data_IF_898313414944
#
_entry.id   IF_898313414944
#
_cell.length_a   1.000
_cell.length_b   1.000
_cell.length_c   1.000
_cell.angle_alpha   90.00
_cell.angle_beta   90.00
_cell.angle_gamma   90.00
#
_symmetry.space_group_name_H-M   'P 1'
#
loop_
_entity.id
_entity.type
_entity.pdbx_description
1 polymer ?
#
# COMPACT_ATOMS: atom_id res chain seq x y z
N UNK A 1 18.78 -8.07 1.48
CA UNK A 1 18.21 -7.78 0.43
C UNK A 1 16.63 -7.18 0.11
N UNK A 2 16.77 -6.14 -0.34
CA UNK A 2 16.11 -5.07 -0.20
C UNK A 2 14.50 -5.94 -1.02
N UNK A 3 13.80 -5.91 -0.77
CA UNK A 3 12.71 -6.07 -1.06
C UNK A 3 11.39 -4.50 -1.18
N UNK A 4 10.89 -4.68 -2.50
CA UNK A 4 10.19 -3.70 -2.81
C UNK A 4 8.26 -4.30 -2.94
N UNK A 5 7.67 -3.24 -2.17
CA UNK A 5 6.38 -3.51 -1.43
C UNK A 5 5.17 -2.91 -2.17
N UNK A 6 4.31 -3.14 -2.78
CA UNK A 6 3.63 -2.34 -3.57
C UNK A 6 2.13 -2.55 -3.09
N UNK A 7 1.68 -1.73 -2.05
CA UNK A 7 0.30 -1.68 -1.48
C UNK A 7 -0.65 -0.77 -2.18
N UNK A 8 -1.74 -1.16 -2.50
CA UNK A 8 -2.57 -0.20 -3.55
C UNK A 8 -3.65 0.44 -2.63
N UNK A 9 -3.56 0.93 -1.51
CA UNK A 9 -4.41 1.65 -0.55
C UNK A 9 -4.32 1.82 1.08
N UNK A 10 -2.93 2.32 0.96
CA UNK A 10 -2.65 2.84 2.12
C UNK A 10 -3.08 4.35 2.88
N UNK A 11 -4.33 4.76 2.86
CA UNK A 11 -4.13 5.61 3.82
C UNK A 11 -3.93 5.13 5.26
N UNK A 12 -3.30 5.94 5.91
CA UNK A 12 -2.83 5.62 7.84
C UNK A 12 -3.39 6.62 8.51
N UNK A 13 -4.72 6.59 9.21
CA UNK A 13 -5.25 7.03 9.54
C UNK A 13 -5.01 6.70 11.39
N UNK A 14 -4.17 7.48 11.80
CA UNK A 14 -3.24 7.13 13.40
C UNK A 14 -4.18 7.41 14.24
N UNK A 15 -4.69 6.51 15.28
CA UNK A 15 -5.65 7.07 16.49
C UNK A 15 -4.77 7.40 17.35
N UNK A 16 -5.51 7.85 18.50
CA UNK A 16 -4.52 9.03 19.56
C UNK A 16 -4.78 8.02 20.75
N UNK A 17 -4.68 6.68 20.84
CA UNK A 17 -5.50 5.76 21.70
C UNK A 17 -3.81 6.03 22.73
N UNK A 18 -4.23 5.68 24.05
CA UNK A 18 -3.12 5.74 25.44
C UNK A 18 -1.91 4.44 25.39
N UNK A 19 -0.74 4.96 24.33
CA UNK A 19 0.62 3.93 24.00
C UNK A 19 1.23 3.07 25.27
N UNK A 20 0.25 3.23 26.23
CA UNK A 20 1.18 2.01 26.88
C UNK A 20 1.94 0.60 27.13
N UNK A 21 0.81 0.19 26.27
CA UNK A 21 1.24 -1.53 26.06
C UNK A 21 1.14 -1.88 24.24
N UNK A 22 1.43 -0.92 23.46
CA UNK A 22 1.58 -1.31 22.42
C UNK A 22 2.91 -2.44 21.70
N UNK A 23 2.90 -3.42 21.47
CA UNK A 23 4.58 -3.82 20.66
C UNK A 23 5.17 -3.42 19.85
N UNK A 24 6.16 -2.99 20.27
CA UNK A 24 6.91 -2.33 18.88
C UNK A 24 7.57 -3.36 18.39
N UNK A 25 7.83 -3.96 16.58
CA UNK A 25 8.09 -4.90 16.50
C UNK A 25 9.74 -4.13 15.33
N UNK A 26 10.35 -4.81 15.50
CA UNK A 26 11.59 -4.25 14.52
C UNK A 26 12.14 -5.44 13.29
N UNK A 27 12.33 -5.14 12.28
CA UNK A 27 13.18 -5.99 11.17
C UNK A 27 14.49 -6.39 11.09
N UNK A 28 15.07 -6.42 12.32
CA UNK A 28 16.26 -6.48 12.34
C UNK A 28 16.12 -7.94 13.68
N UNK A 29 17.54 -8.30 13.55
CA UNK A 29 17.75 -9.62 14.45
C UNK A 29 17.33 -9.05 16.50
N UNK A 30 16.87 -9.33 16.58
CA UNK A 30 16.63 -8.97 18.32
C UNK A 30 15.31 -9.18 19.15
N UNK A 31 14.65 -8.55 19.88
CA UNK A 31 13.51 -8.85 20.43
C UNK A 31 12.17 -7.99 19.79
N UNK A 32 11.01 -8.91 19.54
CA UNK A 32 10.07 -8.22 18.33
C UNK A 32 10.31 -8.59 16.68
N UNK A 33 11.18 -9.70 16.49
CA UNK A 33 11.71 -9.22 15.12
C UNK A 33 10.37 -9.78 13.99
N UNK A 34 10.18 -9.26 13.01
CA UNK A 34 9.61 -9.16 12.32
C UNK A 34 9.97 -9.50 10.81
N UNK A 35 9.53 -10.53 9.98
CA UNK A 35 10.06 -11.05 8.88
C UNK A 35 8.64 -9.86 7.97
N UNK A 36 9.52 -9.78 6.32
CA UNK A 36 8.51 -8.82 5.96
C UNK A 36 7.19 -9.53 5.38
N UNK A 37 7.60 -10.75 5.55
CA UNK A 37 7.13 -11.68 5.03
C UNK A 37 5.51 -11.57 6.21
N UNK A 38 5.50 -11.64 7.82
CA UNK A 38 4.78 -12.12 8.60
C UNK A 38 4.09 -10.43 8.57
N UNK A 39 4.88 -9.37 8.34
CA UNK A 39 4.39 -8.09 8.42
C UNK A 39 3.17 -8.26 7.41
N UNK A 40 3.47 -8.74 5.95
CA UNK A 40 2.88 -8.38 5.06
C UNK A 40 1.44 -9.36 5.20
N UNK A 41 1.35 -10.53 5.96
CA UNK A 41 0.49 -11.24 6.27
C UNK A 41 -0.34 -10.50 7.10
N UNK A 42 -0.32 -10.05 8.19
CA UNK A 42 -0.99 -9.31 9.32
C UNK A 42 -1.18 -7.71 8.51
N UNK A 43 -0.96 -7.52 8.29
CA UNK A 43 -1.34 -5.89 7.48
C UNK A 43 -2.72 -6.61 5.89
N UNK A 44 -2.27 -7.45 5.70
CA UNK A 44 -3.02 -7.90 4.51
C UNK A 44 -4.39 -8.53 4.98
N UNK A 45 -4.75 -9.52 5.96
CA UNK A 45 -5.53 -10.35 7.31
C UNK A 45 -6.10 -8.09 7.77
N UNK A 46 -5.89 -7.56 7.84
CA UNK A 46 -6.50 -6.22 8.93
C UNK A 46 -6.69 -5.22 7.96
N UNK A 47 -6.25 -5.08 6.90
CA UNK A 47 -6.57 -4.38 6.10
C UNK A 47 -8.18 -4.41 5.04
N UNK A 48 -8.27 -5.41 4.79
CA UNK A 48 -9.60 -6.47 4.54
C UNK A 48 -10.74 -5.89 5.40
N UNK A 49 -10.56 -5.95 6.67
CA UNK A 49 -11.37 -5.83 7.55
C UNK A 49 -12.14 -3.96 7.77
N UNK A 50 -10.85 -3.41 7.76
CA UNK A 50 -10.98 -2.10 7.86
C UNK A 50 -10.91 -1.08 5.99
N UNK A 51 -11.52 -1.55 5.05
CA UNK A 51 -11.49 -1.05 3.69
C UNK A 51 -11.59 0.41 3.72
N UNK A 52 -10.22 1.08 3.23
CA UNK A 52 -10.50 2.45 3.25
C UNK A 52 -11.69 3.40 2.47
N UNK A 53 -12.47 3.70 2.76
CA UNK A 53 -13.83 4.34 1.94
C UNK A 53 -13.41 5.24 0.74
N UNK A 54 -12.12 5.85 0.65
CA UNK A 54 -11.24 6.24 -0.59
C UNK A 54 -10.28 4.81 -1.66
N UNK A 55 -10.79 3.68 -0.85
CA UNK A 55 -9.82 2.70 -1.56
C UNK A 55 -10.67 2.76 -3.35
N UNK A 56 -9.56 2.93 -4.13
CA UNK A 56 -10.08 2.64 -5.67
C UNK A 56 -10.16 1.64 -5.93
N UNK A 57 -9.27 0.61 -5.29
CA UNK A 57 -8.89 -0.90 -5.54
C UNK A 57 -8.46 -1.52 -4.38
N UNK A 58 -9.06 -2.98 -4.30
CA UNK A 58 -8.63 -3.66 -3.14
C UNK A 58 -7.58 -4.36 -2.77
N UNK A 59 -7.00 -3.79 -1.60
CA UNK A 59 -5.51 -3.66 -1.11
C UNK A 59 -5.19 -5.24 -1.85
N UNK A 60 -4.21 -5.48 -2.13
CA UNK A 60 -3.20 -6.95 -2.75
C UNK A 60 -1.59 -6.48 -2.56
N UNK A 61 -0.66 -7.47 -2.17
CA UNK A 61 0.66 -7.29 -2.45
C UNK A 61 1.52 -8.40 -3.20
N UNK A 62 2.35 -8.18 -4.02
CA UNK A 62 3.39 -8.38 -4.68
C UNK A 62 4.70 -7.79 -4.06
N UNK A 63 5.55 -9.63 -3.47
CA UNK A 63 6.79 -8.75 -3.59
C UNK A 63 8.04 -8.80 -4.45
N UNK A 64 8.59 -7.80 -4.81
CA UNK A 64 9.52 -8.09 -5.84
C UNK A 64 11.36 -7.74 -5.36
N UNK A 65 12.06 -8.89 -6.28
CA UNK A 65 12.81 -8.86 -5.79
C UNK A 65 13.95 -7.68 -5.97
N UNK A 66 13.74 -7.27 -6.99
CA UNK A 66 14.18 -5.48 -7.74
C UNK A 66 13.42 -5.03 -7.88
N UNK A 67 14.23 -3.68 -7.77
CA UNK A 67 13.22 -2.49 -8.23
C UNK A 67 12.56 -1.87 -9.50
N UNK A 68 13.57 -2.84 -10.11
CA UNK A 68 12.96 -2.59 -11.77
C UNK A 68 12.41 -3.40 -12.32
N UNK A 69 11.83 -4.47 -11.31
CA UNK A 69 10.34 -4.89 -12.04
C UNK A 69 9.30 -4.91 -11.12
N UNK A 70 9.42 -4.30 -9.79
CA UNK A 70 8.50 -3.42 -8.93
C UNK A 70 7.99 -2.01 -9.85
N UNK A 71 8.99 -1.21 -10.41
CA UNK A 71 8.96 -0.23 -11.96
C UNK A 71 7.82 -0.29 -12.71
N UNK A 72 8.36 -1.47 -13.53
CA UNK A 72 7.63 -2.45 -14.46
C UNK A 72 6.09 -2.75 -13.59
N UNK A 73 5.70 -2.97 -13.10
CA UNK A 73 4.92 -3.67 -12.94
C UNK A 73 3.85 -2.52 -12.14
N UNK A 74 4.45 -1.69 -11.17
CA UNK A 74 4.14 -0.18 -10.80
C UNK A 74 3.31 0.59 -12.03
N UNK A 75 3.81 0.59 -13.48
CA UNK A 75 3.34 1.25 -14.28
C UNK A 75 1.90 0.71 -14.73
N UNK A 76 1.68 -0.93 -14.93
CA UNK A 76 1.03 -1.45 -15.52
C UNK A 76 -0.48 -1.53 -14.66
N UNK A 77 0.03 -1.53 -13.12
CA UNK A 77 -1.03 -1.94 -12.16
C UNK A 77 -1.49 -0.44 -11.37
N UNK A 78 -0.87 0.54 -11.51
CA UNK A 78 -0.76 1.63 -11.15
C UNK A 78 -1.23 2.75 -11.66
N UNK A 79 -0.06 3.01 -12.74
CA UNK A 79 -0.15 4.33 -13.65
C UNK A 79 -1.24 4.26 -14.50
N UNK A 80 -1.46 3.04 -15.68
CA UNK A 80 -2.39 2.63 -16.52
C UNK A 80 -3.08 3.15 -16.18
N UNK A 81 -3.55 2.19 -14.79
CA UNK A 81 -5.42 2.10 -14.68
C UNK A 81 -5.90 3.04 -13.99
N UNK A 82 -4.84 4.41 -12.63
CA UNK A 82 -5.23 5.89 -12.65
C UNK A 82 -4.87 6.62 -14.02
N UNK A 83 -4.40 6.48 -14.95
CA UNK A 83 -4.79 7.54 -15.68
C UNK A 83 -6.09 7.11 -16.86
N UNK A 84 -6.81 6.05 -16.53
CA UNK A 84 -8.16 5.66 -17.22
C UNK A 84 -9.25 5.77 -16.31
N UNK A 85 -8.93 6.10 -14.92
CA UNK A 85 -10.14 6.63 -14.49
C UNK A 85 -10.05 7.94 -14.29
N UNK A 86 -9.05 8.48 -14.43
CA UNK A 86 -8.83 10.45 -14.86
C UNK A 86 -9.31 10.38 -15.74
N UNK A 87 -8.98 9.96 -17.10
CA UNK A 87 -9.50 10.32 -18.34
C UNK A 87 -11.17 10.51 -18.22
N UNK A 88 -11.66 8.88 -17.68
CA UNK A 88 -13.11 8.75 -17.42
C UNK A 88 -13.98 9.96 -16.92
N UNK A 89 -12.81 10.35 -15.67
CA UNK A 89 -13.65 11.37 -14.48
C UNK A 89 -13.77 12.64 -15.06
N UNK A 90 -12.56 12.91 -15.74
CA UNK A 90 -12.72 14.39 -16.89
C UNK A 90 -13.60 14.39 -17.79
N UNK A 91 -13.42 13.53 -18.54
CA UNK A 91 -14.87 12.99 -19.86
C UNK A 91 -16.32 13.51 -19.17
N UNK A 92 -16.56 12.83 -17.86
CA UNK A 92 -17.79 13.09 -17.24
C UNK A 92 -17.95 14.60 -16.43
N UNK A 93 -16.63 15.64 -16.20
CA UNK A 93 -16.47 16.76 -16.18
C UNK A 93 -16.08 17.20 -14.23
N UNK A 94 -15.78 16.13 -14.31
CA UNK A 94 -14.93 15.92 -13.02
C UNK A 94 -13.89 15.77 -12.80
N UNK A 95 -12.57 16.70 -11.66
CA UNK A 95 -11.52 16.93 -11.31
C UNK A 95 -10.62 15.63 -11.27
N UNK A 96 -9.58 15.07 -12.25
CA UNK A 96 -8.43 13.89 -12.57
C UNK A 96 -8.33 13.77 -10.33
N UNK A 97 -7.88 12.83 -9.93
CA UNK A 97 -7.49 12.24 -9.33
C UNK A 97 -5.91 11.87 -9.12
N UNK A 98 -4.93 12.54 -8.34
CA UNK A 98 -3.78 12.61 -8.38
C UNK A 98 -3.09 10.63 -8.25
N UNK A 99 -2.54 10.74 -9.02
CA UNK A 99 -1.99 9.52 -8.90
C UNK A 99 -0.46 9.38 -8.17
N UNK A 100 -0.67 9.13 -6.92
CA UNK A 100 1.08 9.68 -5.60
C UNK A 100 1.11 8.03 -5.49
N UNK A 101 2.05 7.38 -6.42
CA UNK A 101 2.41 6.41 -6.58
C UNK A 101 4.05 6.00 -6.71
N UNK A 102 4.78 7.01 -6.41
CA UNK A 102 6.25 7.06 -6.94
C UNK A 102 7.61 7.74 -6.38
N UNK A 103 6.84 7.81 -4.67
CA UNK A 103 7.93 8.53 -3.88
C UNK A 103 8.28 7.77 -3.08
#
# INVERSE_FOLDING_TARGET
MEYSLVICSLVVRGTTDPYENIPIYNYVSGQNTLTLQENTNVVLERILEVPSAQAIWYPWVIPFKTVFWYRVFAIFVHVIPGALLDIAFVIKGNPPMPIDTLR
#
